data_IF_117292929120
#
_entry.id   IF_117292929120
#
_cell.length_a   1.000
_cell.length_b   1.000
_cell.length_c   1.000
_cell.angle_alpha   90.00
_cell.angle_beta   90.00
_cell.angle_gamma   90.00
#
_symmetry.space_group_name_H-M   'P 1'
#
loop_
_entity.id
_entity.type
_entity.pdbx_description
1 polymer ?
#
# COMPACT_ATOMS: atom_id res chain seq x y z
N UNK A 1 19.83 -66.99 -0.54
CA UNK A 1 18.82 -66.39 -0.14
C UNK A 1 19.06 -64.65 0.82
N UNK A 2 19.06 -63.71 -0.47
CA UNK A 2 19.44 -62.96 -0.31
C UNK A 2 19.06 -61.39 -0.31
N UNK A 3 19.22 -61.14 1.43
CA UNK A 3 18.59 -60.27 2.21
C UNK A 3 19.19 -58.48 1.84
N UNK A 4 18.54 -57.86 1.15
CA UNK A 4 19.23 -56.56 0.46
C UNK A 4 18.55 -55.17 1.97
N UNK A 5 19.63 -54.36 2.94
CA UNK A 5 19.52 -53.54 3.76
C UNK A 5 19.49 -52.49 2.75
N UNK A 6 17.86 -51.67 2.62
CA UNK A 6 18.35 -50.39 2.10
C UNK A 6 17.79 -49.44 3.93
N UNK A 7 19.22 -49.13 3.17
CA UNK A 7 19.30 -47.64 3.98
C UNK A 7 18.53 -46.17 3.37
N UNK A 8 18.15 -46.00 3.67
CA UNK A 8 17.42 -44.83 4.05
C UNK A 8 17.97 -43.33 4.04
N UNK A 9 18.91 -42.98 3.42
CA UNK A 9 19.52 -41.25 3.64
C UNK A 9 18.35 -40.23 3.76
N UNK A 10 18.43 -39.93 5.43
CA UNK A 10 17.32 -38.92 5.69
C UNK A 10 18.12 -37.65 4.84
N UNK A 11 18.24 -37.01 4.07
CA UNK A 11 18.36 -35.22 4.08
C UNK A 11 17.91 -34.07 4.39
N UNK A 12 18.42 -34.17 5.23
CA UNK A 12 17.80 -33.21 6.69
C UNK A 12 17.71 -31.52 5.43
N UNK A 13 16.75 -30.86 5.20
CA UNK A 13 16.57 -29.97 5.00
C UNK A 13 16.66 -28.66 6.07
N UNK A 14 18.21 -28.14 5.99
CA UNK A 14 18.36 -26.85 7.32
C UNK A 14 17.21 -26.17 6.63
N UNK A 15 15.67 -25.63 7.13
CA UNK A 15 15.36 -24.54 6.86
C UNK A 15 16.51 -23.09 7.59
N UNK A 16 16.68 -22.47 6.80
CA UNK A 16 17.38 -21.54 7.12
C UNK A 16 16.15 -20.43 7.57
N UNK A 17 16.39 -20.35 9.10
CA UNK A 17 15.38 -19.02 9.63
C UNK A 17 16.06 -17.81 8.97
N UNK A 18 15.50 -17.08 8.37
CA UNK A 18 15.64 -15.76 8.03
C UNK A 18 15.11 -14.83 8.92
N UNK A 19 16.17 -14.16 9.73
CA UNK A 19 15.75 -13.65 11.14
C UNK A 19 14.78 -12.43 10.57
N UNK A 20 13.52 -12.97 11.46
CA UNK A 20 12.04 -12.27 11.33
C UNK A 20 12.02 -10.48 11.35
N UNK A 21 13.15 -9.80 11.97
CA UNK A 21 13.38 -8.48 12.19
C UNK A 21 13.95 -7.91 10.89
N UNK A 22 14.39 -8.75 9.87
CA UNK A 22 14.98 -8.08 8.69
C UNK A 22 13.51 -8.20 7.96
N UNK A 23 12.97 -8.90 8.17
CA UNK A 23 11.53 -9.45 7.09
C UNK A 23 10.83 -7.83 7.25
N UNK A 24 10.56 -7.71 8.55
CA UNK A 24 9.68 -6.58 9.19
C UNK A 24 10.14 -5.26 9.12
N UNK A 25 11.34 -5.05 9.05
CA UNK A 25 12.00 -3.49 8.33
C UNK A 25 11.41 -3.17 6.79
N UNK A 26 11.97 -4.45 6.16
CA UNK A 26 11.75 -4.30 4.33
C UNK A 26 9.85 -4.57 4.35
N UNK A 27 9.03 -5.19 4.98
CA UNK A 27 7.53 -4.71 4.48
C UNK A 27 7.31 -3.00 5.62
N UNK A 28 7.87 -2.93 6.32
CA UNK A 28 7.74 -1.21 6.97
C UNK A 28 8.05 -0.45 5.66
N UNK A 29 9.64 -0.51 5.23
CA UNK A 29 10.08 0.08 4.12
C UNK A 29 9.09 -0.19 2.73
N UNK A 30 8.70 -0.80 2.59
CA UNK A 30 8.11 -0.86 1.48
C UNK A 30 6.28 -0.24 1.66
N UNK A 31 6.06 -0.35 2.06
CA UNK A 31 4.31 0.01 2.80
C UNK A 31 4.97 1.71 3.26
N UNK A 32 5.91 2.15 3.81
CA UNK A 32 6.28 4.04 3.28
C UNK A 32 6.45 3.93 1.96
N UNK A 33 7.09 3.80 1.28
CA UNK A 33 7.36 3.99 -0.08
C UNK A 33 6.21 3.74 -0.92
N UNK A 34 5.64 3.13 -1.25
CA UNK A 34 4.11 2.61 -1.45
C UNK A 34 3.10 4.21 -0.69
N UNK A 35 3.54 4.91 0.30
CA UNK A 35 2.36 5.60 0.66
C UNK A 35 2.65 6.86 0.57
N UNK A 36 4.29 7.09 -0.31
CA UNK A 36 4.94 7.99 -0.47
C UNK A 36 4.84 8.47 -1.87
N UNK A 37 4.59 7.03 -2.75
CA UNK A 37 3.88 7.27 -3.64
C UNK A 37 2.52 7.41 -4.61
N UNK A 38 1.91 7.46 -3.27
CA UNK A 38 0.36 7.76 -3.69
C UNK A 38 0.57 9.18 -3.03
N UNK A 39 1.11 9.77 -2.22
CA UNK A 39 1.14 10.74 -2.01
C UNK A 39 1.39 12.18 -2.92
N UNK A 40 2.66 11.39 -3.92
CA UNK A 40 3.60 11.91 -4.52
C UNK A 40 2.44 12.37 -5.69
N UNK A 41 1.60 11.52 -5.94
CA UNK A 41 1.04 11.00 -7.66
C UNK A 41 -0.29 11.32 -7.26
N UNK A 42 -1.02 12.02 -6.28
CA UNK A 42 -2.32 12.38 -5.83
C UNK A 42 -1.77 13.75 -5.81
N UNK A 43 -0.51 14.55 -5.40
CA UNK A 43 -0.07 15.81 -5.80
C UNK A 43 -0.12 15.94 -7.07
N UNK A 44 0.33 15.46 -7.97
CA UNK A 44 0.28 15.97 -9.26
C UNK A 44 -0.69 15.60 -10.02
N UNK A 45 -1.34 14.93 -9.61
CA UNK A 45 -2.93 15.17 -9.97
C UNK A 45 -3.56 16.54 -9.48
N UNK A 46 -3.92 16.75 -8.32
CA UNK A 46 -4.28 18.02 -7.97
C UNK A 46 -3.56 19.00 -8.06
N UNK A 47 -2.46 19.23 -8.62
CA UNK A 47 -1.54 20.00 -9.57
C UNK A 47 -2.25 20.32 -10.77
N UNK A 48 -1.87 19.28 -11.87
CA UNK A 48 -2.72 19.10 -12.91
C UNK A 48 -4.20 19.46 -13.24
N UNK A 49 -5.03 18.95 -12.18
CA UNK A 49 -6.53 19.57 -12.17
C UNK A 49 -6.40 21.26 -11.93
N UNK A 50 -5.56 22.24 -11.61
CA UNK A 50 -5.49 23.30 -11.69
C UNK A 50 -4.97 24.02 -12.44
N UNK A 51 -4.41 23.20 -13.46
CA UNK A 51 -3.81 24.01 -14.88
C UNK A 51 -5.22 24.90 -15.71
N UNK A 52 -4.84 25.48 -15.94
CA UNK A 52 -5.86 25.99 -17.66
C UNK A 52 -6.19 25.19 -18.24
N UNK A 53 -5.46 25.18 -19.03
CA UNK A 53 -5.11 24.17 -19.96
C UNK A 53 -5.22 22.53 -19.60
N UNK A 54 -5.71 21.83 -18.78
CA UNK A 54 -5.38 20.95 -18.63
C UNK A 54 -6.13 19.74 -19.65
N UNK A 55 -4.98 18.90 -19.70
CA UNK A 55 -5.20 17.48 -20.16
C UNK A 55 -6.15 17.01 -18.98
N UNK A 56 -7.26 16.36 -19.69
CA UNK A 56 -7.82 14.95 -18.83
C UNK A 56 -7.47 13.58 -19.27
N UNK A 57 -6.98 13.49 -20.25
CA UNK A 57 -6.54 11.93 -20.33
C UNK A 57 -4.97 11.86 -19.70
N UNK A 58 -4.24 12.97 -19.21
CA UNK A 58 -2.73 13.01 -18.87
C UNK A 58 -3.46 12.85 -17.16
N UNK A 59 -4.69 13.26 -16.88
CA UNK A 59 -4.48 13.29 -15.43
C UNK A 59 -5.51 11.62 -15.18
N UNK A 60 -6.14 11.25 -15.90
CA UNK A 60 -6.72 10.00 -15.99
C UNK A 60 -5.45 8.46 -15.62
N UNK A 61 -4.50 9.13 -17.08
CA UNK A 61 -3.61 8.43 -16.36
C UNK A 61 -3.10 8.45 -15.43
N UNK A 62 -2.50 9.53 -14.78
CA UNK A 62 -1.96 9.62 -13.25
C UNK A 62 -2.69 9.18 -12.64
N UNK A 63 -4.28 9.07 -12.24
CA UNK A 63 -5.17 8.33 -11.53
C UNK A 63 -4.61 7.41 -11.63
N UNK A 64 -4.71 6.58 -12.76
CA UNK A 64 -4.54 5.33 -13.12
C UNK A 64 -2.94 4.74 -12.68
N UNK A 65 -2.03 5.46 -12.32
CA UNK A 65 -0.97 5.05 -12.03
C UNK A 65 -0.72 5.12 -10.59
N UNK A 66 -1.42 5.71 -9.83
CA UNK A 66 -1.94 5.19 -8.33
C UNK A 66 -2.42 4.11 -7.89
N UNK A 67 -3.28 3.07 -8.77
CA UNK A 67 -3.60 1.87 -8.92
C UNK A 67 -2.67 0.44 -8.50
N UNK A 68 -1.50 0.87 -9.04
CA UNK A 68 -0.29 -0.08 -8.83
C UNK A 68 0.25 0.14 -7.50
N UNK A 69 0.13 1.07 -6.77
CA UNK A 69 0.49 1.98 -5.45
C UNK A 69 -0.28 1.21 -4.38
N UNK A 70 -1.32 1.11 -5.17
CA UNK A 70 -2.82 0.99 -3.41
C UNK A 70 -2.84 -0.58 -3.93
N UNK A 71 -2.61 -1.41 -5.21
CA UNK A 71 -2.64 -2.49 -5.15
C UNK A 71 -1.99 -3.05 -4.12
N UNK A 72 -0.36 -2.71 -4.30
CA UNK A 72 0.73 -3.05 -3.97
C UNK A 72 0.21 -2.68 -2.13
N UNK A 73 0.09 -1.94 -1.67
CA UNK A 73 -0.20 -1.23 -0.27
C UNK A 73 -1.29 -2.18 0.61
N UNK A 74 -2.36 -2.62 -0.49
CA UNK A 74 -3.30 -3.89 0.19
C UNK A 74 -2.47 -5.17 0.30
N UNK A 75 -1.58 -5.71 -0.69
CA UNK A 75 -0.80 -6.99 -0.89
C UNK A 75 0.29 -6.86 0.52
N UNK A 76 0.18 -5.87 0.82
CA UNK A 76 1.57 -5.68 1.69
C UNK A 76 0.88 -5.77 3.25
N UNK A 77 0.24 -5.10 3.27
CA UNK A 77 -1.09 -5.59 4.83
C UNK A 77 -1.29 -6.76 4.84
N UNK A 78 -2.19 -7.44 3.67
CA UNK A 78 -2.62 -8.71 4.12
C UNK A 78 -1.50 -9.59 4.28
N UNK A 79 -0.27 -9.42 3.50
CA UNK A 79 0.92 -9.89 3.75
C UNK A 79 1.67 -9.99 5.69
N UNK A 80 1.60 -8.73 5.92
CA UNK A 80 1.98 -8.50 7.00
C UNK A 80 0.88 -9.29 8.03
N UNK A 81 -0.68 -9.11 7.79
CA UNK A 81 -1.18 -9.70 8.77
C UNK A 81 -1.03 -11.31 8.76
N UNK A 82 -0.60 -11.75 7.94
CA UNK A 82 -0.86 -12.92 7.68
C UNK A 82 1.01 -13.96 7.98
N UNK A 83 1.65 -12.80 8.55
CA UNK A 83 2.96 -12.85 8.86
C UNK A 83 2.79 -13.27 10.29
N UNK A 84 1.84 -12.26 11.19
CA UNK A 84 2.23 -11.19 12.51
C UNK A 84 0.71 -12.00 12.97
N UNK A 85 0.31 -13.34 13.80
CA UNK A 85 -1.12 -13.54 14.17
C UNK A 85 -0.94 -13.32 15.27
N UNK A 86 -0.21 -12.59 15.93
CA UNK A 86 0.23 -12.09 17.20
C UNK A 86 0.70 -10.57 16.97
N UNK A 87 0.03 -9.48 17.11
CA UNK A 87 0.69 -8.70 17.62
C UNK A 87 0.10 -8.11 18.92
N UNK A 88 0.62 -7.19 19.13
CA UNK A 88 1.10 -6.45 20.49
C UNK A 88 -0.24 -5.54 20.74
N UNK A 89 -0.59 -5.33 22.15
CA UNK A 89 -2.02 -4.77 21.91
C UNK A 89 -2.02 -3.36 21.27
N UNK A 90 -1.04 -2.85 21.73
CA UNK A 90 -0.25 -1.19 21.19
C UNK A 90 -0.34 -1.86 19.58
N UNK A 91 0.14 -2.38 19.05
CA UNK A 91 0.81 -2.61 17.40
C UNK A 91 -0.36 -2.94 17.11
N UNK A 92 -1.43 -3.62 17.87
CA UNK A 92 -2.95 -3.69 16.94
C UNK A 92 -3.54 -3.06 16.57
N UNK A 93 -3.31 -2.08 17.94
CA UNK A 93 -3.94 -0.32 17.51
C UNK A 93 -3.73 0.24 16.19
N UNK A 94 -2.63 0.60 16.24
CA UNK A 94 -1.96 0.98 14.98
C UNK A 94 -1.72 0.33 14.53
N UNK A 95 -2.33 -0.52 13.73
CA UNK A 95 -2.31 -1.72 12.43
C UNK A 95 -3.48 -1.59 12.22
N UNK A 96 -4.67 -1.71 13.20
CA UNK A 96 -5.68 -1.13 12.82
C UNK A 96 -6.01 0.07 12.44
N UNK A 97 -5.56 1.29 12.91
CA UNK A 97 -5.86 2.45 12.45
C UNK A 97 -4.44 2.26 11.20
N UNK A 98 -3.97 1.76 10.34
CA UNK A 98 -3.15 1.42 9.09
C UNK A 98 -3.91 0.93 8.07
N UNK A 99 -4.86 -0.19 8.50
CA UNK A 99 -5.70 -0.63 7.69
C UNK A 99 -7.04 0.15 7.51
N UNK A 100 -7.64 1.22 8.36
CA UNK A 100 -8.15 2.15 8.07
C UNK A 100 -8.22 3.34 7.25
N UNK A 101 -6.88 3.68 7.18
CA UNK A 101 -6.33 4.77 6.49
C UNK A 101 -5.94 3.94 4.97
N UNK A 102 -5.81 3.02 4.92
CA UNK A 102 -5.02 1.83 3.20
C UNK A 102 -7.18 2.16 3.07
N UNK A 103 -7.66 1.19 3.05
CA UNK A 103 -9.18 1.30 3.17
C UNK A 103 -9.81 2.51 2.53
N UNK A 104 -9.70 3.92 3.54
CA UNK A 104 -9.75 5.22 3.18
C UNK A 104 -9.36 5.24 1.66
N UNK A 105 -7.57 5.36 1.21
CA UNK A 105 -7.49 5.49 0.61
C UNK A 105 -7.75 5.21 -0.90
N UNK A 106 -8.48 3.91 -0.91
CA UNK A 106 -9.17 3.48 -2.03
C UNK A 106 -10.32 3.87 -2.39
N UNK A 107 -10.97 3.86 -1.45
CA UNK A 107 -12.58 4.87 -1.52
C UNK A 107 -12.34 6.35 -2.28
N UNK A 108 -11.76 6.87 -2.07
CA UNK A 108 -11.01 8.10 -2.04
C UNK A 108 -10.12 7.94 -3.52
N UNK A 109 -9.69 6.97 -4.00
CA UNK A 109 -9.22 6.48 -5.54
C UNK A 109 -10.27 5.86 -6.30
N UNK A 110 -11.01 5.25 -5.96
CA UNK A 110 -11.99 4.36 -6.88
C UNK A 110 -13.33 5.58 -6.64
N UNK A 111 -13.68 6.60 -6.38
CA UNK A 111 -14.30 7.99 -6.35
C UNK A 111 -13.68 9.00 -7.39
N UNK A 112 -12.34 8.72 -7.36
CA UNK A 112 -11.83 10.05 -8.33
C UNK A 112 -11.47 9.51 -9.72
N UNK A 113 -11.60 7.91 -9.66
CA UNK A 113 -11.33 7.23 -11.25
C UNK A 113 -12.93 7.14 -11.57
N UNK A 114 -14.20 6.83 -11.25
CA UNK A 114 -15.14 7.42 -11.43
C UNK A 114 -16.27 8.60 -11.58
N UNK A 115 -15.50 9.73 -10.91
CA UNK A 115 -15.56 10.98 -11.49
C UNK A 115 -14.68 11.63 -13.21
N UNK A 116 -13.36 10.78 -13.20
CA UNK A 116 -12.54 11.67 -14.15
C UNK A 116 -13.33 10.37 -15.22
N UNK A 117 -13.67 9.41 -15.13
CA UNK A 117 -14.35 8.85 -16.38
C UNK A 117 -15.84 9.76 -16.55
N UNK A 118 -16.33 9.79 -15.83
CA UNK A 118 -17.38 11.17 -16.35
C UNK A 118 -17.25 12.42 -16.94
N UNK A 119 -18.15 13.14 -16.84
CA UNK A 119 -18.19 14.57 -17.53
C UNK A 119 -16.61 15.38 -16.24
N UNK A 120 -15.43 15.09 -17.12
CA UNK A 120 -14.13 15.80 -16.38
C UNK A 120 -14.11 17.47 -15.94
N UNK A 121 -14.92 17.65 -17.22
CA UNK A 121 -15.01 19.55 -17.33
C UNK A 121 -16.17 20.15 -15.74
N UNK A 122 -17.04 19.05 -15.50
CA UNK A 122 -17.86 19.15 -14.30
C UNK A 122 -17.28 18.88 -13.33
N UNK A 123 -16.87 17.64 -13.10
CA UNK A 123 -16.21 17.14 -11.69
C UNK A 123 -14.81 17.41 -11.45
N UNK A 124 -14.35 18.37 -11.83
CA UNK A 124 -12.35 19.30 -11.97
C UNK A 124 -12.46 19.03 -10.74
N UNK A 125 -13.57 20.20 -9.76
CA UNK A 125 -12.82 20.59 -8.37
C UNK A 125 -13.31 19.57 -7.54
N UNK A 126 -14.39 18.78 -7.65
CA UNK A 126 -14.47 17.55 -6.90
C UNK A 126 -13.08 16.06 -7.42
N UNK A 127 -12.44 16.56 -8.20
CA UNK A 127 -11.36 15.27 -8.45
C UNK A 127 -9.81 16.07 -7.91
N UNK A 128 -9.98 17.76 -7.62
CA UNK A 128 -9.18 18.10 -7.36
C UNK A 128 -9.07 18.04 -5.33
N UNK A 129 -10.82 17.75 -4.95
CA UNK A 129 -10.73 17.58 -3.62
C UNK A 129 -10.47 16.51 -3.06
N UNK A 130 -10.55 15.19 -3.81
CA UNK A 130 -10.80 14.06 -4.11
C UNK A 130 -8.96 13.94 -3.32
N UNK A 131 -8.22 14.53 -4.36
CA UNK A 131 -7.01 14.03 -4.80
C UNK A 131 -6.09 15.03 -3.64
N UNK A 132 -6.22 16.15 -2.90
CA UNK A 132 -5.67 16.54 -1.98
C UNK A 132 -6.49 15.91 -0.89
N UNK A 133 -7.34 15.40 -0.53
CA UNK A 133 -7.85 14.39 0.64
C UNK A 133 -6.73 13.03 0.75
N UNK A 134 -6.64 12.36 -0.47
CA UNK A 134 -5.66 11.45 -0.75
C UNK A 134 -4.46 12.25 -0.03
N UNK A 135 -3.73 12.94 -0.63
CA UNK A 135 -2.43 13.53 -0.12
C UNK A 135 -2.55 13.48 1.48
N UNK A 136 -3.24 14.11 1.85
CA UNK A 136 -3.53 14.33 3.74
C UNK A 136 -3.17 12.83 4.24
N UNK A 137 -4.06 11.70 3.77
CA UNK A 137 -4.20 10.32 4.31
C UNK A 137 -2.70 9.79 3.81
N UNK A 138 -2.59 9.62 2.85
CA UNK A 138 -0.68 9.18 2.44
C UNK A 138 0.36 9.55 3.39
N UNK A 139 -0.13 10.73 3.80
CA UNK A 139 0.90 11.42 4.99
C UNK A 139 0.18 11.24 5.95
N UNK A 140 -1.14 10.47 6.52
CA UNK A 140 -1.33 10.20 7.84
C UNK A 140 -0.30 8.38 7.66
N UNK A 141 -0.96 7.85 6.47
CA UNK A 141 -0.39 6.56 6.81
C UNK A 141 0.77 6.81 6.79
N UNK A 142 1.89 7.57 6.35
CA UNK A 142 3.22 7.42 6.60
C UNK A 142 3.87 7.35 7.92
N UNK A 143 2.99 8.74 8.47
CA UNK A 143 3.34 8.77 10.23
C UNK A 143 2.76 7.15 11.15
N UNK A 144 1.97 6.59 10.34
CA UNK A 144 0.99 5.61 11.24
C UNK A 144 2.59 4.34 10.88
N UNK A 145 2.87 4.27 10.07
CA UNK A 145 4.05 3.18 8.92
C UNK A 145 5.16 3.51 10.31
N UNK A 146 5.72 4.97 10.13
CA UNK A 146 7.07 5.58 10.96
C UNK A 146 6.68 4.98 12.46
N UNK A 147 5.56 4.95 13.44
CA UNK A 147 5.13 4.15 14.72
C UNK A 147 5.11 2.82 14.87
N UNK A 148 4.76 2.13 13.82
CA UNK A 148 5.31 0.33 13.56
C UNK A 148 6.53 0.15 13.59
N UNK A 149 7.58 1.13 13.12
CA UNK A 149 8.84 0.88 12.92
C UNK A 149 9.51 1.13 14.33
N UNK A 150 9.27 1.90 14.95
CA UNK A 150 9.30 2.06 16.30
C UNK A 150 9.51 0.95 17.57
N UNK A 151 8.33 0.78 17.61
CA UNK A 151 7.80 -0.59 18.34
C UNK A 151 8.74 -2.25 18.17
#
# INVERSE_FOLDING_TARGET
MTMRLLTATLTGLALAAIPSVALEKEFVSQMMDSAKNIERDASLVSAAVRLKNLDAEDVRKKIEAMSADLAKLQELVNSYEASHPKLSARDQQDWQALKEKVQLLEIFHGQKKQLAAGDFSKNRGLIRAHADGVVRRAKMLQQTVARLQRS
#
